data_IF_933577765759
#
_entry.id   IF_933577765759
#
_cell.length_a   1.000
_cell.length_b   1.000
_cell.length_c   1.000
_cell.angle_alpha   90.00
_cell.angle_beta   90.00
_cell.angle_gamma   90.00
#
_symmetry.space_group_name_H-M   'P 1'
#
loop_
_entity.id
_entity.type
_entity.pdbx_description
1 polymer ?
#
# COMPACT_ATOMS: atom_id res chain seq x y z
N UNK A 1 24.10 2.43 -16.52
CA UNK A 1 24.90 3.02 -15.14
C UNK A 1 25.98 2.11 -14.35
N UNK A 2 26.98 2.28 -13.53
CA UNK A 2 27.32 1.58 -12.48
C UNK A 2 27.03 2.15 -11.09
N UNK A 3 27.35 1.13 -9.45
CA UNK A 3 27.79 1.23 -8.68
C UNK A 3 28.23 0.16 -7.89
N UNK A 4 28.09 0.34 -6.34
CA UNK A 4 28.53 -0.53 -5.77
C UNK A 4 27.49 -0.86 -4.41
N UNK A 5 26.50 -1.99 -4.78
CA UNK A 5 26.23 -2.06 -2.92
C UNK A 5 26.96 -3.49 -2.58
N UNK A 6 27.19 -3.05 -1.19
CA UNK A 6 27.89 -4.25 -0.26
C UNK A 6 28.88 -4.74 -0.69
N UNK A 7 29.70 -4.17 -1.28
CA UNK A 7 30.79 -4.37 -2.09
C UNK A 7 31.07 -5.20 -3.66
N UNK A 8 29.29 -5.65 -3.48
CA UNK A 8 29.17 -6.19 -5.12
C UNK A 8 28.75 -4.93 -6.01
N UNK A 9 30.13 -5.05 -6.99
CA UNK A 9 29.72 -3.75 -8.62
C UNK A 9 28.55 -4.27 -9.25
N UNK A 10 27.40 -3.38 -9.33
CA UNK A 10 26.30 -3.45 -10.33
C UNK A 10 26.47 -3.06 -11.72
N UNK A 11 26.35 -2.95 -12.76
CA UNK A 11 25.91 -2.20 -13.72
C UNK A 11 24.45 -3.11 -14.68
N UNK A 12 23.64 -2.10 -14.44
CA UNK A 12 22.65 -1.97 -15.17
C UNK A 12 22.04 -1.07 -16.06
N UNK A 13 21.42 -1.41 -17.20
CA UNK A 13 20.55 -0.29 -18.49
C UNK A 13 19.53 0.41 -18.13
N UNK A 14 19.37 1.39 -18.33
CA UNK A 14 17.78 1.80 -18.55
C UNK A 14 17.89 2.86 -19.34
N UNK A 15 16.81 3.27 -20.01
CA UNK A 15 16.06 4.76 -20.80
C UNK A 15 14.94 5.32 -20.47
N UNK A 16 15.37 6.66 -20.31
CA UNK A 16 15.03 7.52 -19.90
C UNK A 16 13.75 7.86 -20.90
N UNK A 17 12.72 8.81 -20.22
CA UNK A 17 11.92 8.91 -20.87
C UNK A 17 11.83 10.24 -21.46
N UNK A 18 11.82 10.15 -22.99
CA UNK A 18 12.26 11.30 -23.80
C UNK A 18 13.95 11.23 -23.59
N UNK A 19 14.27 12.49 -24.39
CA UNK A 19 15.91 12.71 -24.75
C UNK A 19 16.27 13.67 -23.45
N UNK A 20 17.24 13.13 -23.02
CA UNK A 20 17.58 14.22 -21.78
C UNK A 20 18.47 15.33 -22.78
N UNK A 21 18.36 15.96 -21.96
CA UNK A 21 19.63 17.35 -22.06
C UNK A 21 20.96 17.56 -21.39
N UNK A 22 21.57 15.71 -21.93
CA UNK A 22 22.69 15.33 -21.08
C UNK A 22 23.63 14.46 -22.62
N UNK A 23 24.81 14.68 -22.38
CA UNK A 23 25.31 13.66 -23.10
C UNK A 23 26.14 12.62 -22.43
N UNK A 24 25.51 12.33 -21.20
CA UNK A 24 26.33 11.56 -19.86
C UNK A 24 25.65 11.61 -18.69
N UNK A 25 24.91 10.30 -17.96
CA UNK A 25 24.29 10.44 -17.21
C UNK A 25 25.25 9.90 -15.95
N UNK A 26 25.37 9.95 -14.65
CA UNK A 26 25.90 9.59 -13.48
C UNK A 26 25.57 9.25 -12.32
N UNK A 27 25.99 8.80 -11.70
CA UNK A 27 25.69 8.21 -10.37
C UNK A 27 26.79 9.02 -9.30
N UNK A 28 26.59 9.45 -8.01
CA UNK A 28 27.46 9.82 -6.80
C UNK A 28 28.11 8.73 -6.33
N UNK A 29 29.37 9.25 -6.01
CA UNK A 29 29.96 8.01 -5.60
C UNK A 29 28.94 7.40 -3.93
N UNK A 30 29.66 6.27 -3.40
CA UNK A 30 28.76 5.92 -2.10
C UNK A 30 28.36 7.15 -1.09
N UNK A 31 27.09 7.41 -0.50
CA UNK A 31 26.02 6.38 -0.56
C UNK A 31 25.31 6.37 -2.20
N UNK A 32 25.62 7.10 -3.44
CA UNK A 32 24.79 6.96 -4.49
C UNK A 32 23.54 7.58 -4.22
N UNK A 33 23.53 8.73 -3.20
CA UNK A 33 22.64 9.66 -2.98
C UNK A 33 22.18 10.41 -4.69
N UNK A 34 22.83 11.29 -5.35
CA UNK A 34 22.67 11.85 -6.58
C UNK A 34 23.03 11.62 -7.64
N UNK A 35 22.06 11.77 -8.90
CA UNK A 35 22.27 11.36 -10.08
C UNK A 35 22.68 12.50 -11.14
N UNK A 36 23.84 13.01 -11.33
CA UNK A 36 24.22 13.72 -12.06
C UNK A 36 24.19 13.46 -13.79
N UNK A 37 23.29 14.67 -14.82
CA UNK A 37 23.47 14.92 -15.46
C UNK A 37 24.31 15.67 -16.42
N UNK A 38 25.40 14.65 -16.98
CA UNK A 38 26.56 16.11 -17.78
C UNK A 38 26.21 15.99 -19.28
N UNK A 39 26.44 17.80 -19.61
CA UNK A 39 26.77 18.35 -20.75
C UNK A 39 27.89 19.04 -21.22
N UNK A 40 28.45 18.83 -22.39
CA UNK A 40 29.64 19.38 -22.49
C UNK A 40 30.96 18.94 -21.32
N UNK A 41 31.05 18.04 -20.71
CA UNK A 41 31.75 17.70 -19.35
C UNK A 41 31.52 18.32 -18.15
N UNK A 42 30.46 19.45 -18.30
CA UNK A 42 29.66 19.74 -17.18
C UNK A 42 28.54 19.60 -16.73
N UNK A 43 28.45 19.47 -15.12
CA UNK A 43 27.12 19.05 -14.41
C UNK A 43 26.07 19.80 -14.65
N UNK A 44 25.33 19.95 -15.81
CA UNK A 44 23.97 20.58 -16.19
C UNK A 44 22.29 20.46 -15.19
N UNK A 45 23.05 18.88 -14.78
CA UNK A 45 21.61 18.97 -13.23
C UNK A 45 22.14 18.27 -12.43
N UNK A 46 21.48 18.08 -11.10
CA UNK A 46 21.56 17.36 -10.46
C UNK A 46 20.17 17.10 -9.74
N UNK A 47 20.13 15.43 -9.72
CA UNK A 47 18.37 14.95 -9.01
C UNK A 47 18.75 14.29 -8.34
N UNK A 48 18.14 13.42 -6.62
CA UNK A 48 18.17 12.37 -6.23
C UNK A 48 17.85 11.13 -7.16
N UNK A 49 19.16 10.30 -7.10
CA UNK A 49 18.61 8.69 -7.52
C UNK A 49 17.98 8.20 -7.43
N UNK A 50 17.03 8.13 -6.21
CA UNK A 50 15.36 7.52 -6.39
C UNK A 50 14.34 8.13 -7.39
N UNK A 51 14.90 9.21 -8.09
CA UNK A 51 13.83 9.61 -9.42
C UNK A 51 14.24 8.36 -10.36
N UNK A 52 15.16 8.34 -10.81
CA UNK A 52 15.51 7.13 -11.89
C UNK A 52 14.17 6.47 -12.05
N UNK A 53 13.30 5.79 -11.13
CA UNK A 53 12.24 5.39 -11.27
C UNK A 53 11.11 6.44 -11.85
N UNK A 54 10.99 7.13 -11.59
CA UNK A 54 9.79 8.06 -12.61
C UNK A 54 10.28 8.67 -13.54
N UNK A 55 11.75 8.88 -13.86
CA UNK A 55 12.42 9.26 -15.17
C UNK A 55 12.74 8.05 -15.75
N UNK A 56 12.25 7.10 -15.87
CA UNK A 56 12.63 5.73 -16.99
C UNK A 56 11.74 5.02 -17.20
N UNK A 57 11.50 4.72 -18.47
CA UNK A 57 10.60 3.60 -18.66
C UNK A 57 10.60 2.70 -19.25
N UNK A 58 12.47 2.38 -18.87
CA UNK A 58 12.67 0.90 -18.96
C UNK A 58 14.11 0.91 -17.80
N UNK A 59 14.00 0.32 -16.67
CA UNK A 59 15.07 0.30 -15.78
C UNK A 59 15.38 -1.44 -15.51
N UNK A 60 16.88 -2.28 -16.03
CA UNK A 60 16.93 -3.53 -16.25
C UNK A 60 17.15 -3.91 -14.95
N UNK A 61 17.75 -2.81 -13.61
CA UNK A 61 18.28 -3.41 -11.96
C UNK A 61 16.64 -3.02 -11.19
N UNK A 62 16.06 -3.85 -11.12
CA UNK A 62 14.88 -3.85 -10.15
C UNK A 62 15.06 -2.82 -8.72
N UNK A 63 15.77 -2.94 -8.01
CA UNK A 63 16.53 -1.96 -7.12
C UNK A 63 16.32 -0.58 -7.10
N UNK A 64 16.11 -0.09 -8.37
CA UNK A 64 15.61 1.13 -8.56
C UNK A 64 14.46 1.49 -8.54
N UNK A 65 13.70 0.83 -8.40
CA UNK A 65 11.97 0.72 -8.56
C UNK A 65 11.56 -0.10 -7.25
N UNK A 66 11.77 -0.95 -7.15
CA UNK A 66 11.68 -2.13 -6.05
C UNK A 66 11.67 -1.50 -4.78
N UNK A 67 10.46 -0.80 -3.98
CA UNK A 67 10.41 -0.52 -2.98
C UNK A 67 10.33 -1.41 -1.29
N UNK A 68 10.70 -1.31 -0.54
CA UNK A 68 10.21 -2.45 0.68
C UNK A 68 9.16 -1.40 1.50
N UNK A 69 8.04 -2.21 1.98
CA UNK A 69 7.29 -0.95 2.88
C UNK A 69 7.71 -1.50 4.27
N UNK A 70 8.55 -0.14 4.44
CA UNK A 70 8.99 -0.51 6.19
C UNK A 70 7.99 0.10 7.17
N UNK A 71 6.90 0.87 6.98
CA UNK A 71 5.93 1.46 7.70
C UNK A 71 4.39 1.83 7.12
N UNK A 72 3.47 1.71 7.68
CA UNK A 72 2.18 1.96 7.28
C UNK A 72 1.48 2.83 8.63
N UNK A 73 1.06 3.93 8.31
CA UNK A 73 0.65 4.99 9.43
C UNK A 73 -0.35 6.21 8.61
N UNK A 74 -1.87 6.07 9.52
CA UNK A 74 -2.35 7.24 8.95
C UNK A 74 -1.59 8.74 9.46
N UNK A 75 -1.68 9.82 8.61
CA UNK A 75 -1.46 11.04 8.56
C UNK A 75 -2.87 12.07 9.02
N UNK A 76 -3.92 11.16 9.68
CA UNK A 76 -5.06 12.51 9.27
C UNK A 76 -5.43 12.48 11.09
N UNK A 77 -5.77 13.62 11.67
CA UNK A 77 -6.54 13.61 12.89
C UNK A 77 -7.11 15.29 12.85
N UNK A 78 -8.52 14.65 12.59
CA UNK A 78 -9.12 15.86 13.13
C UNK A 78 -9.40 17.42 12.43
N UNK A 79 -9.04 17.17 10.84
CA UNK A 79 -9.37 18.33 10.17
C UNK A 79 -8.01 19.49 10.75
N UNK A 80 -7.39 19.36 11.75
CA UNK A 80 -6.72 20.41 12.30
C UNK A 80 -5.03 20.40 12.19
N UNK A 81 -4.86 18.93 11.78
CA UNK A 81 -3.23 19.08 11.70
C UNK A 81 -2.70 17.91 10.32
N UNK A 82 -1.77 19.18 9.16
CA UNK A 82 -1.63 18.61 8.11
C UNK A 82 -0.59 17.22 8.73
N UNK A 83 -0.85 16.54 7.78
CA UNK A 83 0.02 15.29 7.27
C UNK A 83 1.85 15.26 7.83
N UNK A 84 1.90 16.65 7.58
CA UNK A 84 3.41 17.31 7.48
C UNK A 84 3.63 17.66 9.18
N UNK A 85 2.47 18.22 9.83
CA UNK A 85 2.86 18.17 11.35
C UNK A 85 2.85 17.03 12.00
N UNK A 86 2.13 16.03 11.49
CA UNK A 86 2.12 14.50 12.07
C UNK A 86 3.53 14.43 12.01
N UNK A 87 4.07 14.18 10.66
CA UNK A 87 5.38 13.13 10.46
C UNK A 87 6.89 14.29 11.33
N UNK A 88 6.27 15.43 11.70
CA UNK A 88 7.63 16.31 12.18
C UNK A 88 8.17 15.19 13.51
N UNK A 89 6.70 15.33 14.67
CA UNK A 89 6.58 15.07 15.68
C UNK A 89 6.83 13.18 15.58
N UNK A 90 6.24 12.24 15.05
CA UNK A 90 6.27 10.72 15.04
C UNK A 90 7.29 10.20 15.53
N UNK A 91 8.01 9.73 16.44
CA UNK A 91 8.34 8.77 17.26
C UNK A 91 9.06 7.60 16.16
N UNK A 92 8.34 6.73 15.51
CA UNK A 92 8.11 5.70 14.72
C UNK A 92 9.46 5.98 13.59
N UNK A 93 8.60 7.25 12.69
CA UNK A 93 9.36 7.72 11.88
C UNK A 93 10.86 8.27 11.69
N UNK A 94 10.67 8.94 12.57
CA UNK A 94 12.39 9.39 13.04
C UNK A 94 12.92 8.07 13.90
N UNK A 95 12.51 7.04 14.13
CA UNK A 95 13.01 5.69 14.24
C UNK A 95 13.90 5.49 13.25
N UNK A 96 12.90 4.82 12.05
CA UNK A 96 12.97 4.11 10.57
C UNK A 96 14.25 4.91 10.15
N UNK A 97 13.86 6.24 9.75
CA UNK A 97 14.76 7.27 9.35
C UNK A 97 16.17 6.70 9.98
N UNK A 98 16.57 6.86 11.36
CA UNK A 98 17.81 6.88 12.12
C UNK A 98 18.51 5.54 11.61
N UNK A 99 17.58 4.21 11.95
CA UNK A 99 17.88 3.25 12.00
C UNK A 99 18.79 2.82 10.22
N UNK A 100 17.28 3.06 9.38
CA UNK A 100 17.89 2.77 8.40
C UNK A 100 19.22 3.42 7.54
N UNK A 101 19.08 4.65 7.59
CA UNK A 101 20.51 5.52 7.37
C UNK A 101 21.60 5.20 7.99
N UNK A 102 21.44 4.35 8.86
CA UNK A 102 22.72 3.85 10.08
C UNK A 102 23.16 2.54 8.96
N UNK A 103 22.27 1.65 9.08
CA UNK A 103 22.53 -0.16 9.01
C UNK A 103 22.25 -0.08 7.06
N UNK A 104 21.78 0.97 6.40
CA UNK A 104 22.13 1.09 4.71
C UNK A 104 22.01 2.20 4.33
N UNK A 105 22.99 2.98 4.41
CA UNK A 105 23.25 4.31 3.61
C UNK A 105 23.27 4.07 2.38
N UNK A 106 22.94 3.54 1.63
CA UNK A 106 23.11 3.13 0.36
C UNK A 106 21.35 3.58 -0.41
N UNK A 107 20.45 2.99 0.95
CA UNK A 107 18.68 3.20 0.36
C UNK A 107 18.39 4.43 1.29
N UNK A 108 17.24 5.06 0.41
CA UNK A 108 17.25 5.93 0.63
C UNK A 108 15.68 5.59 1.31
N UNK A 109 15.08 6.17 2.77
CA UNK A 109 13.94 6.35 2.69
C UNK A 109 12.93 7.25 2.42
N UNK A 110 12.18 6.86 1.74
CA UNK A 110 11.00 7.47 1.00
C UNK A 110 9.75 7.10 1.83
N UNK A 111 9.04 8.74 1.78
CA UNK A 111 7.53 8.56 2.42
C UNK A 111 6.61 9.30 1.28
N UNK A 112 6.13 7.96 1.17
CA UNK A 112 4.80 7.65 -0.11
C UNK A 112 3.64 8.24 0.93
N UNK A 113 2.86 9.61 0.02
CA UNK A 113 1.54 10.20 1.02
C UNK A 113 -0.10 9.57 -0.49
N UNK A 114 -0.56 8.75 0.04
CA UNK A 114 -1.63 8.69 -0.71
C UNK A 114 -2.56 8.83 -0.57
N UNK A 115 -3.38 9.38 -1.28
CA UNK A 115 -4.93 9.54 -0.99
C UNK A 115 -5.74 8.57 -1.53
N UNK A 116 -7.20 8.45 -1.18
CA UNK A 116 -8.07 7.31 -1.71
C UNK A 116 -9.06 7.93 -2.52
N UNK A 117 -9.70 7.36 -3.45
CA UNK A 117 -11.16 7.67 -4.00
C UNK A 117 -12.24 7.29 -3.14
N UNK A 118 -12.81 7.88 -2.88
CA UNK A 118 -14.71 7.56 -2.12
C UNK A 118 -14.37 6.23 -2.28
N UNK A 119 -14.84 5.50 -0.83
CA UNK A 119 -15.08 3.93 -1.07
C UNK A 119 -16.02 3.52 -2.00
N UNK A 120 -16.24 2.45 -2.33
CA UNK A 120 -17.27 1.62 -3.33
C UNK A 120 -17.42 0.58 -2.46
N UNK A 121 -18.97 0.67 -2.81
CA UNK A 121 -19.87 -0.61 -1.58
C UNK A 121 -20.14 -1.51 -2.57
N UNK A 122 -19.69 -3.09 -2.78
CA UNK A 122 -20.15 -3.95 -3.74
C UNK A 122 -21.39 -4.48 -2.49
N UNK A 123 -22.18 -5.37 -3.15
CA UNK A 123 -23.08 -6.23 -3.10
C UNK A 123 -23.76 -7.47 -3.98
N UNK A 124 -23.83 -8.55 -2.91
CA UNK A 124 -23.95 -9.86 -4.12
C UNK A 124 -25.24 -10.21 -3.45
N UNK A 125 -26.12 -11.00 -4.17
CA UNK A 125 -27.28 -11.60 -4.10
C UNK A 125 -27.35 -13.25 -4.19
N UNK A 126 -27.57 -14.36 -3.27
CA UNK A 126 -27.60 -15.34 -3.83
C UNK A 126 -29.74 -15.31 -4.13
N UNK A 127 -29.67 -15.69 -5.44
CA UNK A 127 -31.02 -15.97 -5.27
C UNK A 127 -31.07 -17.25 -5.34
N UNK A 128 -30.39 -18.53 -5.26
CA UNK A 128 -30.68 -19.36 -5.02
C UNK A 128 -30.89 -20.25 -3.69
N UNK A 129 -30.85 -19.58 -2.55
CA UNK A 129 -31.05 -19.58 -1.42
C UNK A 129 -32.03 -19.56 -0.47
N UNK A 130 -33.05 -20.62 -0.61
CA UNK A 130 -34.37 -21.30 -0.37
C UNK A 130 -34.46 -20.90 0.97
N UNK A 131 -33.66 -20.90 2.06
CA UNK A 131 -33.96 -20.95 3.68
C UNK A 131 -34.30 -19.59 4.26
N UNK A 132 -34.27 -18.36 3.65
CA UNK A 132 -34.39 -17.21 3.89
C UNK A 132 -35.67 -17.10 4.25
N UNK A 133 -36.18 -16.57 5.10
CA UNK A 133 -37.45 -16.67 5.72
C UNK A 133 -37.91 -15.44 5.47
N UNK A 134 -39.37 -14.94 4.60
CA UNK A 134 -39.43 -13.84 4.44
C UNK A 134 -39.84 -12.64 5.67
N UNK A 135 -40.27 -12.76 6.96
CA UNK A 135 -40.55 -12.58 8.14
C UNK A 135 -39.20 -11.62 8.96
N UNK A 136 -37.92 -11.84 7.97
CA UNK A 136 -36.93 -10.71 8.76
C UNK A 136 -36.54 -10.18 7.51
N UNK A 137 -37.01 -9.34 7.05
CA UNK A 137 -36.74 -8.82 5.67
C UNK A 137 -35.35 -7.63 6.21
N UNK A 138 -34.22 -8.02 6.05
CA UNK A 138 -33.24 -7.11 5.88
C UNK A 138 -33.22 -5.94 4.94
N UNK A 139 -33.40 -5.04 5.65
CA UNK A 139 -34.14 -3.45 4.66
C UNK A 139 -32.56 -2.73 4.32
N UNK A 140 -32.53 -3.34 2.95
CA UNK A 140 -31.38 -3.08 2.34
C UNK A 140 -30.80 -1.72 2.06
N UNK A 141 -32.61 -0.74 2.00
CA UNK A 141 -32.18 1.07 2.27
C UNK A 141 -31.51 1.14 3.33
N UNK A 142 -32.29 0.57 4.26
CA UNK A 142 -31.93 0.92 5.59
C UNK A 142 -30.69 0.55 5.61
N UNK A 143 -29.56 -0.55 5.48
CA UNK A 143 -28.07 -0.28 5.45
C UNK A 143 -27.07 0.01 4.56
N UNK A 144 -28.07 0.32 3.23
CA UNK A 144 -27.51 1.75 2.62
C UNK A 144 -27.25 2.56 3.21
N UNK A 145 -28.14 3.70 3.89
CA UNK A 145 -28.94 4.56 4.74
C UNK A 145 -27.79 4.25 5.84
N UNK A 146 -27.12 3.54 6.66
CA UNK A 146 -26.47 3.68 7.90
C UNK A 146 -25.09 3.67 7.48
N UNK A 147 -24.99 2.84 6.04
CA UNK A 147 -23.69 3.03 5.51
C UNK A 147 -23.02 4.23 5.39
N UNK A 148 -23.94 5.28 4.68
CA UNK A 148 -23.44 6.33 3.88
C UNK A 148 -23.10 7.49 5.85
N UNK A 149 -24.27 6.84 6.68
CA UNK A 149 -23.99 7.81 7.33
C UNK A 149 -22.83 7.50 8.85
N UNK A 150 -22.83 6.41 8.47
CA UNK A 150 -21.39 5.76 9.51
C UNK A 150 -20.22 5.24 9.39
N UNK A 151 -19.82 5.55 7.64
CA UNK A 151 -18.32 5.26 7.17
C UNK A 151 -17.86 6.81 7.28
N UNK A 152 -17.65 6.90 7.86
CA UNK A 152 -16.83 8.85 8.27
C UNK A 152 -15.30 8.43 7.51
N UNK A 153 -15.31 9.22 7.32
CA UNK A 153 -13.59 9.61 6.16
C UNK A 153 -12.32 8.90 7.28
N UNK A 154 -12.55 9.29 8.92
CA UNK A 154 -11.68 8.83 10.17
C UNK A 154 -11.72 7.18 9.95
N UNK A 155 -12.60 6.52 9.95
CA UNK A 155 -13.14 5.17 9.65
C UNK A 155 -12.55 4.44 8.63
N UNK A 156 -12.70 5.12 7.46
CA UNK A 156 -12.35 4.46 6.28
C UNK A 156 -10.41 4.41 6.27
N UNK A 157 -9.78 6.16 6.92
CA UNK A 157 -8.60 6.02 7.26
C UNK A 157 -8.21 4.84 7.90
N UNK A 158 -8.49 4.33 9.06
CA UNK A 158 -8.48 3.80 10.02
C UNK A 158 -8.23 1.86 9.48
N UNK A 159 -9.16 1.92 8.55
CA UNK A 159 -8.83 0.50 7.74
C UNK A 159 -8.55 0.47 7.02
N UNK A 160 -8.21 1.38 5.96
CA UNK A 160 -7.13 1.68 5.21
C UNK A 160 -5.72 0.80 6.13
N UNK A 161 -5.46 1.38 6.73
CA UNK A 161 -3.88 1.35 7.81
C UNK A 161 -4.09 0.23 8.47
N UNK A 162 -5.26 -0.25 8.93
CA UNK A 162 -5.26 -1.70 9.81
C UNK A 162 -5.24 -2.74 8.39
N UNK A 163 -5.66 -2.77 6.79
CA UNK A 163 -5.31 -3.54 6.51
C UNK A 163 -4.54 -3.72 5.71
N UNK A 164 -3.68 -2.67 5.19
CA UNK A 164 -2.30 -2.16 4.60
C UNK A 164 -1.26 -3.23 5.64
N UNK A 165 -1.13 -2.38 7.20
CA UNK A 165 -0.12 -3.10 7.89
C UNK A 165 -0.56 -4.83 8.03
N UNK A 166 -1.83 -5.24 8.04
CA UNK A 166 -2.04 -6.38 7.62
C UNK A 166 -1.35 -7.30 6.67
N UNK A 167 -1.76 -6.36 5.89
CA UNK A 167 -1.10 -7.11 4.45
C UNK A 167 0.29 -7.08 4.12
N UNK A 168 1.06 -5.86 4.13
CA UNK A 168 2.48 -6.14 4.34
C UNK A 168 3.32 -6.54 5.38
N UNK A 169 2.52 -6.72 6.57
CA UNK A 169 3.49 -6.73 8.11
C UNK A 169 4.92 -5.78 7.60
N UNK A 170 4.76 -4.64 7.88
CA UNK A 170 6.01 -3.60 7.80
C UNK A 170 6.59 -4.17 9.09
N UNK A 171 8.10 -4.54 9.15
CA UNK A 171 8.79 -4.53 10.68
C UNK A 171 8.21 -3.49 11.49
N UNK A 172 7.94 -1.94 11.44
CA UNK A 172 7.97 -0.71 12.15
C UNK A 172 6.84 -1.17 12.91
N UNK A 173 5.71 -1.72 12.52
CA UNK A 173 4.27 -1.50 12.76
C UNK A 173 3.45 -3.09 13.59
N UNK A 174 3.19 -3.05 14.79
CA UNK A 174 2.90 -3.94 15.67
C UNK A 174 1.19 -4.12 15.66
N UNK A 175 0.54 -3.22 15.67
CA UNK A 175 -0.58 -3.23 16.08
C UNK A 175 -1.31 -3.67 14.67
N UNK A 176 -2.25 -4.53 14.66
CA UNK A 176 -2.76 -5.12 13.52
C UNK A 176 -2.02 -6.09 12.77
N UNK A 177 -0.93 -6.46 12.59
CA UNK A 177 -0.16 -6.88 11.31
C UNK A 177 -0.66 -8.90 11.53
N UNK A 178 -0.66 -9.12 13.08
CA UNK A 178 -1.19 -10.48 13.14
C UNK A 178 -2.17 -10.53 13.29
N UNK A 179 -3.24 -9.59 14.09
CA UNK A 179 -4.98 -10.13 14.76
C UNK A 179 -5.68 -9.05 13.62
N UNK A 180 -5.70 -8.71 13.04
CA UNK A 180 -6.67 -8.35 11.70
C UNK A 180 -6.98 -9.25 10.65
N UNK A 181 -8.14 -8.77 10.76
CA UNK A 181 -9.53 -8.38 11.25
C UNK A 181 -10.02 -9.54 12.58
N UNK A 182 -10.30 -8.56 13.57
CA UNK A 182 -10.88 -9.51 14.81
C UNK A 182 -11.92 -8.94 15.49
N UNK A 183 -12.75 -9.83 16.32
CA UNK A 183 -14.07 -8.94 16.48
C UNK A 183 -13.70 -7.78 17.71
N UNK A 184 -12.44 -8.19 18.51
CA UNK A 184 -12.36 -7.21 19.61
C UNK A 184 -12.00 -5.76 19.04
N UNK A 185 -11.50 -5.74 18.03
CA UNK A 185 -10.85 -4.29 17.80
C UNK A 185 -11.85 -3.83 17.60
N UNK A 186 -11.72 -2.82 18.24
CA UNK A 186 -12.97 -1.25 18.04
C UNK A 186 -13.02 -0.43 16.52
N UNK A 187 -12.45 -0.51 15.89
CA UNK A 187 -12.46 0.01 14.39
C UNK A 187 -13.39 -0.79 13.51
N UNK A 188 -13.37 -1.91 14.33
CA UNK A 188 -14.67 -2.96 13.35
C UNK A 188 -15.80 -2.95 13.94
N UNK A 189 -16.19 -2.05 15.04
CA UNK A 189 -17.40 -2.33 15.98
C UNK A 189 -18.67 -1.86 15.05
N UNK A 190 -17.72 -0.70 14.57
CA UNK A 190 -19.16 0.16 13.47
C UNK A 190 -19.21 -0.58 12.09
N UNK A 191 -18.15 -1.36 11.79
CA UNK A 191 -18.42 -2.21 10.16
C UNK A 191 -19.83 -3.21 10.94
N UNK A 192 -19.18 -3.85 11.56
CA UNK A 192 -20.19 -5.11 11.92
C UNK A 192 -21.92 -4.54 12.06
N UNK A 193 -21.71 -3.55 12.74
CA UNK A 193 -23.03 -2.66 13.26
C UNK A 193 -23.56 -2.14 11.83
N UNK A 194 -22.60 -2.12 10.64
CA UNK A 194 -23.30 -2.21 9.26
C UNK A 194 -23.17 -3.18 8.32
N UNK A 195 -22.63 -4.44 9.14
CA UNK A 195 -22.80 -5.74 8.39
C UNK A 195 -22.47 -6.18 7.45
N UNK A 196 -21.07 -5.49 6.95
CA UNK A 196 -19.98 -5.73 5.86
C UNK A 196 -19.59 -7.20 6.55
N UNK A 197 -19.09 -7.69 5.09
CA UNK A 197 -19.04 -8.83 5.06
C UNK A 197 -17.32 -8.93 4.65
N UNK A 198 -16.67 -8.21 3.67
CA UNK A 198 -15.10 -7.84 3.45
C UNK A 198 -14.90 -6.62 3.39
N UNK A 199 -13.40 -6.57 3.77
CA UNK A 199 -13.28 -5.21 2.98
C UNK A 199 -11.88 -5.34 2.05
N UNK A 200 -11.56 -4.36 0.78
CA UNK A 200 -10.49 -4.64 0.35
C UNK A 200 -9.88 -3.31 0.49
N UNK A 201 -8.07 -3.18 0.17
CA UNK A 201 -7.63 -2.09 0.36
C UNK A 201 -6.53 -2.26 -0.97
N UNK A 202 -6.71 -0.95 -1.82
CA UNK A 202 -5.95 -1.32 -3.33
C UNK A 202 -4.63 -0.21 -2.91
N UNK A 203 -4.00 -0.16 -3.52
CA UNK A 203 -2.54 0.69 -3.49
C UNK A 203 -2.00 0.53 -4.97
N UNK A 204 -1.77 1.55 -5.99
CA UNK A 204 -1.61 1.59 -6.86
C UNK A 204 -0.37 2.65 -7.28
N UNK A 205 0.91 1.88 -7.64
CA UNK A 205 1.99 2.70 -7.77
C UNK A 205 2.41 3.18 -9.16
N UNK A 206 2.01 2.54 -9.95
CA UNK A 206 1.86 2.40 -11.20
C UNK A 206 2.47 3.82 -11.99
N UNK A 207 1.54 5.00 -11.68
CA UNK A 207 1.74 6.28 -12.46
C UNK A 207 3.16 6.72 -11.79
N UNK A 208 3.95 6.52 -10.54
CA UNK A 208 5.31 6.69 -10.44
C UNK A 208 6.10 5.87 -10.61
N UNK A 209 6.18 4.81 -11.50
CA UNK A 209 7.01 3.78 -12.15
C UNK A 209 7.57 3.09 -10.73
N UNK A 210 6.95 3.14 -9.46
CA UNK A 210 7.65 2.28 -8.26
C UNK A 210 6.48 0.93 -8.06
N UNK A 211 7.18 -0.11 -7.59
CA UNK A 211 6.55 -1.20 -7.47
C UNK A 211 6.54 -1.62 -5.38
N UNK A 212 6.07 -2.03 -4.82
CA UNK A 212 6.05 -2.33 -3.63
C UNK A 212 6.40 -3.82 -3.38
N UNK A 213 6.91 -4.14 -2.10
CA UNK A 213 7.53 -5.36 -1.31
C UNK A 213 7.66 -5.29 0.02
N UNK A 214 7.24 -6.57 0.40
CA UNK A 214 7.71 -6.77 2.02
C UNK A 214 8.24 -7.94 2.32
N UNK A 215 7.87 -8.27 3.12
CA UNK A 215 8.73 -9.26 3.98
C UNK A 215 7.50 -10.47 3.81
N UNK A 216 6.26 -9.94 3.39
CA UNK A 216 5.16 -11.09 3.69
C UNK A 216 4.73 -11.19 2.26
N UNK A 217 5.34 -10.56 1.36
CA UNK A 217 4.61 -10.16 -0.08
C UNK A 217 5.31 -10.16 -0.89
N UNK A 218 5.24 -10.45 -2.33
CA UNK A 218 5.77 -10.12 -3.38
C UNK A 218 5.89 -8.79 -3.83
N UNK A 219 6.44 -8.17 -5.00
CA UNK A 219 6.77 -7.52 -5.83
C UNK A 219 5.55 -7.25 -6.38
N UNK A 220 5.37 -6.21 -6.50
CA UNK A 220 4.18 -5.64 -7.65
C UNK A 220 3.82 -3.71 -7.70
N UNK A 221 3.16 -3.57 -8.72
CA UNK A 221 3.36 -1.98 -8.94
C UNK A 221 1.25 -1.78 -8.31
N UNK A 222 0.55 -2.53 -8.61
CA UNK A 222 -0.61 -2.92 -8.05
C UNK A 222 -0.77 -4.13 -7.07
N UNK A 223 -1.59 -3.51 -5.47
CA UNK A 223 -1.60 -4.47 -4.55
C UNK A 223 -3.02 -4.37 -4.04
N UNK A 224 -3.77 -5.47 -3.92
CA UNK A 224 -5.05 -5.78 -3.45
C UNK A 224 -5.00 -6.56 -2.21
N UNK A 225 -5.48 -6.14 -1.45
CA UNK A 225 -6.01 -6.62 -0.03
C UNK A 225 -7.27 -6.95 0.36
N UNK A 226 -7.36 -7.96 0.26
CA UNK A 226 -8.87 -8.16 0.57
C UNK A 226 -8.80 -8.84 1.77
N UNK A 227 -10.12 -8.95 2.47
CA UNK A 227 -10.12 -9.89 4.20
C UNK A 227 -11.48 -9.62 4.65
N UNK A 228 -12.00 -11.13 4.61
CA UNK A 228 -12.97 -11.33 5.14
C UNK A 228 -13.17 -10.97 6.84
N UNK A 229 -14.18 -10.39 7.21
CA UNK A 229 -14.16 -9.59 8.12
C UNK A 229 -14.69 -10.32 9.43
N UNK A 230 -15.72 -11.65 9.07
CA UNK A 230 -16.42 -12.42 9.69
C UNK A 230 -15.64 -13.97 9.39
N UNK A 231 -15.79 -15.12 10.45
CA UNK A 231 -15.40 -16.41 10.25
C UNK A 231 -16.66 -16.69 9.40
N UNK A 232 -16.20 -17.87 8.67
CA UNK A 232 -16.54 -18.71 7.70
C UNK A 232 -18.09 -19.63 8.19
N UNK A 233 -17.90 -19.85 9.67
CA UNK A 233 -19.08 -20.18 10.50
C UNK A 233 -20.48 -19.04 10.65
N UNK A 234 -20.10 -18.34 10.68
CA UNK A 234 -20.59 -17.18 10.74
C UNK A 234 -21.35 -16.61 9.75
N UNK A 235 -20.45 -16.35 8.96
CA UNK A 235 -20.94 -15.45 7.29
C UNK A 235 -19.75 -16.18 6.57
N UNK A 236 -20.17 -16.89 5.13
CA UNK A 236 -19.49 -17.11 4.26
C UNK A 236 -19.16 -15.87 3.31
N UNK A 237 -17.44 -16.17 3.03
CA UNK A 237 -16.64 -15.08 2.20
C UNK A 237 -18.00 -14.02 1.10
N UNK A 238 -17.41 -12.87 1.13
CA UNK A 238 -17.69 -12.07 0.03
C UNK A 238 -17.67 -12.54 -1.38
N UNK A 239 -16.24 -13.18 -1.31
CA UNK A 239 -15.73 -13.61 -2.73
C UNK A 239 -15.91 -14.86 -2.92
N UNK A 240 -16.99 -15.88 -2.40
CA UNK A 240 -17.63 -17.17 -2.45
C UNK A 240 -18.89 -17.18 -3.34
N UNK A 241 -18.47 -16.28 -4.52
CA UNK A 241 -19.83 -15.88 -5.55
C UNK A 241 -20.65 -17.49 -5.86
N UNK A 242 -19.85 -18.21 -5.67
CA UNK A 242 -20.97 -20.09 -6.09
C UNK A 242 -21.77 -20.42 -5.05
N UNK A 243 -21.21 -19.58 -3.39
CA UNK A 243 -21.86 -20.35 -2.54
C UNK A 243 -21.82 -21.97 -2.31
N UNK A 244 -20.51 -22.20 -2.36
CA UNK A 244 -19.84 -23.67 -2.29
C UNK A 244 -19.26 -23.52 -1.15
N UNK A 245 -19.13 -25.28 -0.70
CA UNK A 245 -18.23 -25.68 0.96
C UNK A 245 -16.77 -25.22 0.48
N UNK A 246 -16.13 -25.28 -0.58
CA UNK A 246 -14.44 -24.65 -1.37
C UNK A 246 -14.60 -23.68 -2.05
N UNK A 247 -15.52 -22.99 -2.23
CA UNK A 247 -15.15 -21.26 -2.58
C UNK A 247 -14.46 -20.68 -2.15
N UNK A 248 -13.95 -19.65 -2.82
CA UNK A 248 -13.07 -18.60 -3.07
C UNK A 248 -13.33 -17.90 -1.31
N UNK A 249 -12.34 -16.98 -0.45
CA UNK A 249 -12.24 -16.29 0.18
C UNK A 249 -11.31 -15.06 0.07
N UNK A 250 -10.98 -13.92 0.89
CA UNK A 250 -10.30 -12.95 0.71
C UNK A 250 -9.29 -12.88 0.12
N UNK A 251 -8.25 -14.16 0.74
CA UNK A 251 -6.82 -14.13 0.32
C UNK A 251 -6.78 -14.40 -0.73
N UNK A 252 -7.72 -15.47 -1.60
CA UNK A 252 -7.61 -16.14 -2.91
C UNK A 252 -7.57 -15.04 -3.69
N UNK A 253 -8.31 -13.69 -3.55
CA UNK A 253 -7.90 -12.55 -4.44
C UNK A 253 -6.83 -11.17 -4.04
N UNK A 254 -6.29 -11.40 -2.66
CA UNK A 254 -4.93 -10.76 -2.18
C UNK A 254 -3.65 -11.12 -3.20
N UNK A 255 -2.85 -9.80 -3.11
CA UNK A 255 -1.67 -9.86 -4.39
C UNK A 255 -1.20 -9.06 -4.64
N UNK A 256 0.01 -8.95 -5.15
CA UNK A 256 0.55 -7.90 -6.30
C UNK A 256 -0.20 -8.44 -7.36
N UNK A 257 0.09 -7.10 -8.20
CA UNK A 257 -0.74 -7.28 -9.74
C UNK A 257 0.28 -6.74 -10.52
N UNK A 258 0.53 -6.92 -11.62
CA UNK A 258 1.55 -6.32 -12.57
C UNK A 258 2.79 -5.93 -11.95
#
# INVERSE_FOLDING_TARGET
>A
MQYTSKGIPHQFEFRLNGKPNADEVKISEYPHSDLFLIRDGEISFTAPAHLISMMCNYVEDPSVRDFEVQYVGMSYADGKRSARDRLQSHSTLQQVLADLSHDSPESEVLLALVQYEAPQTMMTFDGRDKSLKLKGDRDVVSALRRQEEKITEDLQISLIEAGLIKYFQPPYNDKYKNRFPHPTQKILEQVYDIDFGALTVEINTEPINARLRSGSRGVGAHHIASFDLHDVSTRRSFFNIMNVASGSNAEDHSGPIF
#
